data_IF_539505510890
#
_entry.id   IF_539505510890
#
_cell.length_a   1.000
_cell.length_b   1.000
_cell.length_c   1.000
_cell.angle_alpha   90.00
_cell.angle_beta   90.00
_cell.angle_gamma   90.00
#
_symmetry.space_group_name_H-M   'P 1'
#
loop_
_entity.id
_entity.type
_entity.pdbx_description
1 polymer ?
#
# COMPACT_ATOMS: atom_id res chain seq x y z
N UNK A 1 10.72 -6.61 25.09
CA UNK A 1 11.73 -6.96 23.61
C UNK A 1 10.92 -7.94 23.01
N UNK A 2 11.06 -9.06 23.58
CA UNK A 2 10.36 -10.47 22.96
C UNK A 2 8.99 -10.51 22.65
N UNK A 3 8.24 -9.93 23.42
CA UNK A 3 7.02 -9.67 23.42
C UNK A 3 6.43 -8.80 22.76
N UNK A 4 6.87 -7.79 22.44
CA UNK A 4 6.84 -6.59 21.50
C UNK A 4 7.39 -7.27 19.83
N UNK A 5 8.46 -8.14 20.01
CA UNK A 5 8.61 -8.35 18.62
C UNK A 5 7.71 -9.61 17.97
N UNK A 6 7.02 -10.30 19.09
CA UNK A 6 5.74 -11.39 18.73
C UNK A 6 4.57 -10.58 18.31
N UNK A 7 4.19 -9.49 19.10
CA UNK A 7 3.06 -8.77 19.09
C UNK A 7 3.71 -8.03 17.29
N UNK A 8 4.65 -7.49 16.80
CA UNK A 8 4.65 -7.08 15.74
C UNK A 8 4.47 -7.96 14.47
N UNK A 9 5.17 -9.20 14.52
CA UNK A 9 4.89 -10.22 13.73
C UNK A 9 3.40 -10.55 13.80
N UNK A 10 2.49 -10.70 14.74
CA UNK A 10 1.10 -11.09 14.72
C UNK A 10 0.44 -9.60 14.11
N UNK A 11 1.13 -8.45 14.04
CA UNK A 11 0.40 -7.26 13.23
C UNK A 11 0.55 -7.70 11.87
N UNK A 12 1.96 -8.18 11.59
CA UNK A 12 2.59 -8.25 9.98
C UNK A 12 1.43 -9.58 9.31
N UNK A 13 1.28 -10.38 9.86
CA UNK A 13 0.09 -11.55 9.74
C UNK A 13 -1.30 -10.65 9.10
N UNK A 14 -1.12 -10.26 10.41
CA UNK A 14 -3.07 -9.89 9.97
C UNK A 14 -2.89 -8.78 8.92
N UNK A 15 -2.18 -7.66 8.67
CA UNK A 15 -1.25 -6.68 7.32
C UNK A 15 -1.53 -7.85 5.88
N UNK A 16 -0.92 -9.01 6.09
CA UNK A 16 -0.89 -10.17 4.83
C UNK A 16 -2.08 -10.68 4.42
N UNK A 17 -2.86 -10.99 5.37
CA UNK A 17 -4.25 -11.75 5.44
C UNK A 17 -4.92 -10.43 4.96
N UNK A 18 -5.50 -9.75 5.97
CA UNK A 18 -6.67 -8.64 5.36
C UNK A 18 -6.54 -7.87 4.50
N UNK A 19 -5.10 -7.25 4.41
CA UNK A 19 -4.65 -6.42 2.33
C UNK A 19 -4.65 -7.42 1.57
N UNK A 20 -4.81 -8.60 1.98
CA UNK A 20 -4.51 -10.08 0.59
C UNK A 20 -6.32 -9.69 -0.25
N UNK A 21 -7.24 -9.77 0.95
CA UNK A 21 -8.70 -9.86 0.85
C UNK A 21 -9.05 -8.39 0.16
N UNK A 22 -8.52 -7.40 0.23
CA UNK A 22 -9.19 -5.78 0.44
C UNK A 22 -9.06 -5.66 -0.86
N UNK A 23 -8.56 -6.12 -1.66
CA UNK A 23 -8.70 -6.07 -3.62
C UNK A 23 -9.78 -6.96 -4.00
N UNK A 24 -10.68 -7.93 -3.31
CA UNK A 24 -11.79 -8.38 -3.74
C UNK A 24 -12.77 -7.34 -3.56
N UNK A 25 -12.74 -7.31 -1.97
CA UNK A 25 -14.13 -5.80 -1.49
C UNK A 25 -13.71 -4.63 -2.33
N UNK A 26 -12.82 -4.08 -2.67
CA UNK A 26 -12.49 -3.14 -3.38
C UNK A 26 -13.42 -3.10 -4.83
N UNK A 27 -13.17 -4.11 -5.36
CA UNK A 27 -13.90 -4.58 -6.74
C UNK A 27 -15.30 -4.86 -6.50
N UNK A 28 -15.81 -5.14 -5.23
CA UNK A 28 -17.45 -5.20 -5.20
C UNK A 28 -17.87 -3.66 -5.03
N UNK A 29 -17.18 -3.19 -4.13
CA UNK A 29 -17.33 -1.61 -3.32
C UNK A 29 -17.71 -0.67 -4.66
N UNK A 30 -16.85 -0.82 -5.59
CA UNK A 30 -16.93 0.25 -7.03
C UNK A 30 -17.36 -0.39 -7.85
N UNK A 31 -18.57 -1.46 -7.90
CA UNK A 31 -19.65 -1.76 -8.64
C UNK A 31 -20.68 -0.49 -8.78
N UNK A 32 -20.69 0.09 -7.45
CA UNK A 32 -21.66 1.27 -7.39
C UNK A 32 -21.39 2.38 -6.97
N UNK A 33 -20.19 2.24 -6.59
CA UNK A 33 -19.90 3.62 -5.71
C UNK A 33 -18.61 4.09 -6.42
N UNK A 34 -18.87 5.56 -6.66
CA UNK A 34 -17.44 5.95 -7.29
C UNK A 34 -15.89 5.77 -6.74
N UNK A 35 -15.14 5.75 -7.52
CA UNK A 35 -13.45 5.34 -6.55
C UNK A 35 -12.82 6.22 -6.10
N UNK A 36 -13.24 7.54 -6.23
CA UNK A 36 -12.63 8.71 -5.01
C UNK A 36 -13.46 8.62 -4.34
N UNK A 37 -14.75 8.59 -3.98
CA UNK A 37 -15.64 8.77 -3.20
C UNK A 37 -16.07 7.56 -2.35
N UNK A 38 -15.94 6.58 -2.77
CA UNK A 38 -15.20 4.98 -2.24
C UNK A 38 -14.24 4.98 -1.20
N UNK A 39 -12.65 5.48 -1.55
CA UNK A 39 -12.05 5.66 -0.77
C UNK A 39 -12.09 6.58 0.06
N UNK A 40 -12.66 8.19 -0.06
CA UNK A 40 -13.28 8.88 0.90
C UNK A 40 -14.27 8.79 1.84
N UNK A 41 -14.87 7.74 1.70
CA UNK A 41 -16.39 6.92 2.64
C UNK A 41 -15.51 6.36 3.69
N UNK A 42 -14.11 4.85 3.08
CA UNK A 42 -14.03 4.29 4.24
C UNK A 42 -12.68 5.10 4.87
N UNK A 43 -11.97 5.88 4.26
CA UNK A 43 -10.88 6.58 4.92
C UNK A 43 -11.02 7.48 6.18
N UNK A 44 -12.30 8.04 5.65
CA UNK A 44 -13.01 9.06 6.65
C UNK A 44 -13.41 7.98 7.79
N UNK A 45 -14.45 7.24 7.33
CA UNK A 45 -15.12 6.91 8.78
C UNK A 45 -13.80 6.29 9.34
N UNK A 46 -12.85 5.38 9.02
CA UNK A 46 -12.11 4.65 9.36
C UNK A 46 -11.14 5.55 10.41
N UNK A 47 -10.88 6.65 10.10
CA UNK A 47 -10.37 8.07 10.58
C UNK A 47 -10.95 8.52 11.89
N UNK A 48 -12.26 8.58 11.89
CA UNK A 48 -12.87 8.67 12.70
C UNK A 48 -12.81 7.84 13.74
N UNK A 49 -13.62 7.11 14.00
CA UNK A 49 -13.30 5.36 14.26
C UNK A 49 -12.02 5.52 15.50
N UNK A 50 -11.12 5.41 14.64
CA UNK A 50 -9.47 5.41 14.78
C UNK A 50 -9.63 6.74 16.05
N UNK A 51 -9.63 7.87 15.62
CA UNK A 51 -9.90 8.84 16.40
C UNK A 51 -10.09 9.17 17.64
N UNK A 52 -11.24 8.73 17.75
CA UNK A 52 -12.91 8.44 18.69
C UNK A 52 -11.91 7.20 19.21
N UNK A 53 -11.58 5.94 19.28
CA UNK A 53 -10.71 4.85 20.20
C UNK A 53 -9.40 6.09 20.61
N UNK A 54 -8.43 6.97 20.09
CA UNK A 54 -7.88 7.66 20.42
C UNK A 54 -8.01 8.04 21.69
N UNK A 55 -8.94 8.87 21.55
CA UNK A 55 -9.81 9.87 22.66
C UNK A 55 -9.92 9.20 23.34
N UNK A 56 -11.02 7.79 23.84
CA UNK A 56 -11.13 7.44 24.59
C UNK A 56 -10.03 6.52 25.68
N UNK A 57 -8.51 6.22 25.35
CA UNK A 57 -7.42 5.54 25.53
C UNK A 57 -7.04 6.74 25.85
N UNK A 58 -7.21 8.04 25.71
CA UNK A 58 -6.53 9.13 26.58
C UNK A 58 -5.71 10.18 25.74
N UNK A 59 -5.05 9.45 24.37
CA UNK A 59 -3.72 9.65 23.52
C UNK A 59 -4.17 11.14 23.38
N UNK A 60 -2.62 11.81 23.63
CA UNK A 60 -3.00 13.30 23.27
C UNK A 60 -2.26 13.31 21.45
N UNK A 61 -3.59 13.81 21.19
CA UNK A 61 -3.24 14.78 19.46
C UNK A 61 -2.48 15.84 19.71
N UNK A 62 -1.78 16.04 18.60
CA UNK A 62 -0.02 16.48 17.93
C UNK A 62 -1.39 17.53 17.80
N UNK A 63 -0.87 18.55 18.44
CA UNK A 63 -1.34 20.11 18.04
C UNK A 63 -0.32 21.42 17.18
N UNK A 64 1.47 21.04 17.18
CA UNK A 64 1.85 21.59 16.69
C UNK A 64 2.14 21.32 15.06
N UNK A 65 2.39 22.55 14.04
CA UNK A 65 1.73 22.73 12.40
C UNK A 65 2.83 22.04 11.93
N UNK A 66 4.26 21.52 12.54
CA UNK A 66 5.05 20.65 11.87
C UNK A 66 4.54 19.11 11.99
N UNK A 67 4.11 18.90 12.98
CA UNK A 67 3.55 17.55 13.15
C UNK A 67 2.14 17.33 12.35
N UNK A 68 1.55 17.68 12.27
CA UNK A 68 0.36 18.31 11.99
C UNK A 68 0.25 18.18 9.97
N UNK A 69 1.59 19.27 9.66
CA UNK A 69 1.92 19.13 8.03
C UNK A 69 2.56 17.78 7.84
N UNK A 70 3.38 17.07 8.79
CA UNK A 70 3.90 15.48 8.43
C UNK A 70 2.98 14.62 8.41
N UNK A 71 2.26 14.42 9.18
CA UNK A 71 0.67 13.76 9.02
C UNK A 71 -0.02 13.86 7.51
N UNK A 72 -0.03 15.33 7.21
CA UNK A 72 -1.06 15.49 6.05
C UNK A 72 0.02 14.62 4.88
N UNK A 73 1.02 15.21 5.03
CA UNK A 73 2.43 14.77 3.79
C UNK A 73 2.03 13.17 4.00
N UNK A 74 2.16 12.77 5.17
CA UNK A 74 1.80 10.81 4.91
C UNK A 74 0.75 10.12 4.60
N UNK A 75 -0.06 11.15 4.78
CA UNK A 75 -2.18 10.70 4.56
C UNK A 75 -2.52 11.18 3.33
N UNK A 76 -1.59 12.11 2.31
CA UNK A 76 -1.66 12.18 1.19
C UNK A 76 -0.99 10.96 -0.09
N UNK A 77 0.00 10.98 0.50
CA UNK A 77 1.10 9.89 -0.27
C UNK A 77 0.48 8.59 -0.02
N UNK A 78 -0.04 8.16 1.18
CA UNK A 78 -0.72 7.07 1.65
C UNK A 78 -2.08 6.70 1.13
N UNK A 79 -3.14 7.36 1.26
CA UNK A 79 -4.22 7.33 1.52
C UNK A 79 -4.42 7.80 -0.06
N UNK A 80 -4.25 9.39 0.00
CA UNK A 80 -4.71 10.62 -1.10
C UNK A 80 -4.35 9.52 -2.60
N UNK A 81 -3.35 9.28 -2.51
CA UNK A 81 -2.42 8.90 -3.94
C UNK A 81 -2.04 7.48 -3.84
N UNK A 82 -1.63 6.70 -2.92
CA UNK A 82 -0.98 5.43 -2.92
C UNK A 82 -2.46 4.79 -3.09
N UNK A 83 -2.80 4.36 -1.89
CA UNK A 83 -4.75 3.75 -2.08
C UNK A 83 -5.34 3.95 -2.99
N UNK A 84 -5.70 5.46 -4.08
CA UNK A 84 -6.79 5.56 -4.63
C UNK A 84 -6.07 5.32 -5.68
N UNK A 85 -4.91 5.26 -5.97
CA UNK A 85 -4.46 4.98 -7.38
C UNK A 85 -4.64 3.49 -7.54
N UNK A 86 -4.78 2.15 -6.62
CA UNK A 86 -5.16 0.78 -6.82
C UNK A 86 -6.91 0.74 -6.90
N UNK A 87 -7.65 1.62 -5.88
CA UNK A 87 -9.24 1.39 -6.30
C UNK A 87 -9.53 2.11 -7.42
N UNK A 88 -8.94 3.44 -7.88
CA UNK A 88 -9.14 3.68 -9.18
C UNK A 88 -8.37 2.77 -11.08
N UNK A 89 -7.29 2.16 -10.86
CA UNK A 89 -7.40 1.07 -11.25
C UNK A 89 -7.63 -0.27 -11.38
N UNK A 90 -8.43 -0.54 -10.33
CA UNK A 90 -9.45 -1.68 -10.22
C UNK A 90 -10.68 -1.52 -11.51
N UNK A 91 -10.96 -0.70 -11.98
CA UNK A 91 -11.96 -0.12 -12.52
C UNK A 91 -11.43 -0.93 -14.29
N UNK A 92 -10.72 -0.78 -14.52
CA UNK A 92 -10.10 -1.57 -15.61
C UNK A 92 -8.75 -2.86 -15.55
N UNK A 93 -8.20 -2.82 -14.54
CA UNK A 93 -7.60 -4.23 -13.95
C UNK A 93 -8.00 -4.99 -12.70
N UNK A 94 -7.83 -6.28 -13.38
CA UNK A 94 -8.69 -7.36 -12.34
C UNK A 94 -8.21 -7.12 -10.84
N UNK A 95 -8.69 -7.67 -9.83
CA UNK A 95 -8.58 -7.20 -8.63
C UNK A 95 -6.79 -7.59 -8.51
N UNK A 96 -6.74 -8.75 -8.37
CA UNK A 96 -5.50 -10.55 -8.57
C UNK A 96 -4.57 -9.89 -9.22
N UNK A 97 -4.57 -9.12 -10.08
CA UNK A 97 -3.83 -8.16 -11.17
C UNK A 97 -3.01 -7.23 -10.68
N UNK A 98 -4.13 -6.66 -10.19
CA UNK A 98 -3.43 -5.14 -9.28
C UNK A 98 -2.86 -5.55 -7.81
N UNK A 99 -3.12 -6.51 -7.19
CA UNK A 99 -2.51 -7.33 -6.39
C UNK A 99 -1.21 -7.56 -6.51
N UNK A 100 -0.92 -8.11 -7.74
CA UNK A 100 0.45 -8.66 -8.54
C UNK A 100 1.10 -7.21 -8.68
N UNK A 101 0.34 -6.35 -9.05
CA UNK A 101 0.98 -4.79 -9.73
C UNK A 101 1.67 -4.47 -8.32
N UNK A 102 1.09 -4.50 -7.13
CA UNK A 102 1.86 -3.53 -5.81
C UNK A 102 2.24 -4.70 -5.36
N UNK A 103 2.94 -6.06 -5.91
CA UNK A 103 3.80 -6.35 -5.63
C UNK A 103 5.27 -6.03 -5.93
N UNK A 104 5.54 -5.49 -6.28
CA UNK A 104 6.60 -4.29 -6.62
C UNK A 104 6.83 -3.37 -5.51
N UNK A 105 5.98 -2.87 -4.82
CA UNK A 105 6.07 -2.03 -3.63
C UNK A 105 7.33 -2.02 -3.17
N UNK A 106 7.66 -3.53 -2.24
CA UNK A 106 9.01 -3.43 -1.74
C UNK A 106 10.37 -3.40 -2.61
N UNK A 107 10.30 -2.94 -4.13
CA UNK A 107 10.98 -2.38 -5.14
C UNK A 107 11.41 -0.49 -4.63
N UNK A 108 10.18 -0.34 -4.75
CA UNK A 108 9.89 1.07 -4.91
C UNK A 108 11.18 1.55 -3.09
N UNK A 109 10.46 0.98 -2.05
CA UNK A 109 11.08 0.97 -0.74
C UNK A 109 12.64 0.49 -0.88
N UNK A 110 13.18 -0.35 -1.18
CA UNK A 110 14.49 -0.39 -1.52
C UNK A 110 14.85 0.81 -2.55
N UNK A 111 14.58 1.10 -3.30
CA UNK A 111 15.07 2.52 -4.19
C UNK A 111 15.07 3.64 -3.01
N UNK A 112 13.85 4.16 -2.30
CA UNK A 112 13.78 5.02 -1.49
C UNK A 112 15.20 4.74 -0.51
N UNK A 113 15.17 4.16 0.19
CA UNK A 113 15.99 3.76 1.15
C UNK A 113 17.54 3.68 0.49
N UNK A 114 17.96 3.57 -0.88
CA UNK A 114 19.19 3.66 -1.60
C UNK A 114 19.31 4.96 -1.18
N UNK A 115 18.42 5.97 -2.04
CA UNK A 115 18.84 7.48 -1.89
C UNK A 115 18.84 8.09 -0.88
N UNK A 116 18.81 7.44 0.80
CA UNK A 116 18.78 8.13 1.95
C UNK A 116 20.25 8.28 2.35
N UNK A 117 20.81 9.43 2.90
CA UNK A 117 22.01 9.04 3.14
C UNK A 117 22.59 8.21 4.50
N UNK A 118 21.56 7.70 5.32
CA UNK A 118 21.35 6.67 6.58
C UNK A 118 20.47 5.70 5.78
N UNK A 119 20.17 5.58 5.08
CA UNK A 119 19.43 4.58 4.58
C UNK A 119 20.29 3.20 4.32
N UNK A 120 19.16 2.08 3.63
CA UNK A 120 19.82 1.11 3.69
C UNK A 120 20.17 0.45 2.25
N UNK A 121 21.66 0.42 1.82
CA UNK A 121 22.09 0.18 0.47
C UNK A 121 21.55 -1.38 -0.02
N UNK A 122 21.39 -1.61 -1.43
CA UNK A 122 20.69 -2.41 -2.50
C UNK A 122 22.36 -2.83 -2.17
N UNK A 123 22.70 -4.72 -2.25
CA UNK A 123 23.70 -5.08 -2.97
C UNK A 123 23.17 -5.63 -4.40
N UNK A 124 24.50 -6.56 -5.59
CA UNK A 124 23.93 -6.90 -6.44
C UNK A 124 22.63 -7.31 -6.16
N UNK A 125 22.50 -8.41 -5.58
CA UNK A 125 21.53 -9.73 -5.68
C UNK A 125 20.24 -9.14 -5.58
N UNK A 126 19.82 -7.54 -4.53
CA UNK A 126 19.16 -6.66 -4.84
C UNK A 126 18.74 -6.06 -5.90
N UNK A 127 19.61 -5.54 -6.50
CA UNK A 127 19.49 -5.26 -8.07
C UNK A 127 19.17 -6.21 -8.85
N UNK A 128 19.54 -7.54 -8.79
CA UNK A 128 18.95 -8.51 -9.88
C UNK A 128 17.62 -9.03 -9.21
N UNK A 129 17.13 -8.92 -8.22
CA UNK A 129 15.98 -9.81 -7.88
C UNK A 129 14.93 -8.28 -8.22
N UNK A 130 15.15 -6.86 -8.26
CA UNK A 130 13.95 -6.08 -8.85
C UNK A 130 14.01 -6.26 -9.86
N UNK A 131 15.58 -6.48 -10.83
CA UNK A 131 15.10 -6.68 -12.12
C UNK A 131 14.24 -7.92 -12.28
N UNK A 132 14.54 -9.33 -11.92
CA UNK A 132 13.58 -10.06 -12.15
C UNK A 132 11.82 -9.42 -11.55
N UNK A 133 12.04 -8.98 -11.05
CA UNK A 133 10.83 -8.57 -10.03
C UNK A 133 9.58 -7.53 -11.01
N UNK A 134 10.86 -7.06 -11.94
CA UNK A 134 10.09 -6.19 -13.25
C UNK A 134 10.18 -6.60 -14.68
N UNK A 135 11.04 -7.68 -14.55
CA UNK A 135 10.02 -8.70 -15.72
C UNK A 135 9.09 -9.72 -15.40
N UNK A 136 8.94 -9.89 -14.69
CA UNK A 136 7.27 -10.59 -14.20
C UNK A 136 6.70 -9.40 -14.03
N UNK A 137 6.18 -8.30 -14.17
CA UNK A 137 4.94 -7.50 -13.90
C UNK A 137 4.98 -6.94 -15.45
N UNK A 138 6.73 -6.99 -16.33
CA UNK A 138 6.02 -6.52 -17.87
C UNK A 138 5.51 -7.63 -18.42
N UNK A 139 5.49 -9.13 -17.81
CA UNK A 139 5.18 -10.65 -18.06
C UNK A 139 3.58 -10.26 -18.38
N UNK A 140 3.21 -9.63 -17.35
CA UNK A 140 1.64 -9.26 -16.94
C UNK A 140 1.13 -8.11 -17.96
N UNK A 141 1.37 -7.11 -18.21
CA UNK A 141 1.24 -6.26 -18.97
C UNK A 141 1.39 -6.53 -20.57
N UNK A 142 2.33 -7.38 -20.57
CA UNK A 142 2.55 -7.78 -22.28
C UNK A 142 1.33 -8.42 -22.90
N UNK A 143 0.58 -7.87 -23.95
CA UNK A 143 -0.82 -8.26 -24.89
C UNK A 143 -0.34 -9.82 -25.01
N UNK A 144 -1.78 -10.75 -24.92
CA UNK A 144 -1.78 -12.05 -25.36
C UNK A 144 -2.73 -12.61 -26.59
N UNK A 145 -2.06 -13.07 -27.29
CA UNK A 145 -2.46 -13.51 -28.27
C UNK A 145 -3.29 -12.79 -29.50
N UNK A 146 -3.65 -13.64 -30.45
CA UNK A 146 -4.19 -12.85 -31.58
C UNK A 146 -5.68 -11.93 -31.46
N UNK A 147 -5.22 -10.73 -30.99
CA UNK A 147 -6.26 -10.06 -31.12
C UNK A 147 -6.23 -9.55 -29.85
N UNK A 148 -5.63 -9.62 -28.52
CA UNK A 148 -5.89 -8.75 -27.21
C UNK A 148 -4.85 -7.65 -27.03
N UNK A 149 -4.61 -6.67 -27.62
CA UNK A 149 -3.84 -5.61 -27.43
C UNK A 149 -5.15 -5.27 -25.71
N UNK A 150 -3.87 -5.08 -24.66
CA UNK A 150 -4.53 -4.51 -23.50
C UNK A 150 -5.32 -3.55 -23.43
N UNK A 151 -6.86 -2.90 -23.08
CA UNK A 151 -7.34 -1.66 -23.36
C UNK A 151 -6.31 -0.68 -22.67
N UNK A 152 -6.51 0.40 -23.31
CA UNK A 152 -5.34 1.94 -22.73
C UNK A 152 -6.09 1.93 -21.29
N UNK A 153 -7.38 1.31 -20.86
CA UNK A 153 -7.63 1.50 -19.16
C UNK A 153 -6.64 0.59 -18.68
N UNK A 154 -6.24 -0.83 -19.14
CA UNK A 154 -5.55 -1.24 -18.22
C UNK A 154 -4.10 -0.85 -18.53
N UNK A 155 -3.47 -0.60 -19.30
CA UNK A 155 -2.02 0.32 -19.34
C UNK A 155 -2.11 1.38 -18.25
N UNK A 156 -2.77 2.27 -18.25
CA UNK A 156 -2.97 3.63 -17.70
C UNK A 156 -3.20 2.97 -16.17
N UNK A 157 -4.11 1.98 -15.82
CA UNK A 157 -4.43 1.75 -14.93
C UNK A 157 -3.50 0.58 -14.14
N UNK A 158 -2.53 -0.01 -14.71
CA UNK A 158 -0.77 -0.47 -14.08
C UNK A 158 0.02 0.47 -14.10
N UNK A 159 0.01 1.28 -14.79
CA UNK A 159 0.84 2.46 -14.37
C UNK A 159 0.71 3.22 -13.32
N UNK A 160 -0.97 3.74 -12.85
CA UNK A 160 -1.64 4.28 -12.07
C UNK A 160 -0.98 3.50 -10.49
N UNK A 161 -1.32 2.54 -10.63
CA UNK A 161 -0.91 0.96 -9.54
C UNK A 161 0.68 1.00 -8.93
N UNK A 162 1.45 1.49 -10.16
CA UNK A 162 3.11 1.49 -10.19
C UNK A 162 3.23 3.10 -9.11
N UNK A 163 2.60 4.26 -10.03
CA UNK A 163 2.87 5.71 -8.93
C UNK A 163 2.22 5.85 -7.85
N UNK A 164 0.95 4.77 -7.51
CA UNK A 164 0.74 4.76 -5.92
C UNK A 164 1.36 3.96 -5.11
N UNK A 165 2.12 3.15 -5.83
CA UNK A 165 3.03 2.10 -4.95
C UNK A 165 4.36 2.30 -4.75
N UNK A 166 4.89 3.60 -5.45
CA UNK A 166 5.59 4.65 -5.03
C UNK A 166 5.33 5.70 -4.01
N UNK A 167 3.94 6.10 -4.37
CA UNK A 167 3.90 6.97 -2.95
C UNK A 167 3.26 6.65 -1.83
N UNK A 168 3.03 5.34 -1.67
CA UNK A 168 3.10 4.54 -0.74
C UNK A 168 3.75 4.44 0.08
N UNK A 169 4.71 4.17 -0.21
CA UNK A 169 6.42 3.44 0.22
C UNK A 169 6.56 5.06 0.85
N UNK A 170 6.60 6.22 -0.11
CA UNK A 170 7.40 7.67 0.12
C UNK A 170 6.56 8.02 1.16
N UNK A 171 5.27 8.08 1.33
CA UNK A 171 4.27 8.73 2.68
C UNK A 171 4.89 7.46 4.02
N UNK A 172 5.00 6.13 3.69
CA UNK A 172 5.60 4.90 4.68
C UNK A 172 6.72 5.67 5.57
N UNK A 173 7.73 5.81 4.78
CA UNK A 173 9.07 5.88 5.31
C UNK A 173 9.39 7.75 5.55
N UNK A 174 8.41 8.63 5.03
CA UNK A 174 8.08 10.03 5.61
C UNK A 174 7.60 10.04 6.99
N UNK A 175 6.48 8.71 7.24
CA UNK A 175 5.60 8.56 8.28
C UNK A 175 6.80 7.92 9.26
N UNK A 176 7.75 6.87 9.17
CA UNK A 176 8.42 6.19 10.16
C UNK A 176 9.27 7.50 10.52
N UNK A 177 10.04 8.15 9.55
CA UNK A 177 11.27 9.50 10.55
C UNK A 177 10.15 10.24 10.75
N UNK A 178 9.86 10.68 10.64
CA UNK A 178 9.13 12.18 10.58
C UNK A 178 8.28 12.13 11.91
N UNK A 179 7.47 10.84 12.18
CA UNK A 179 6.14 11.19 13.18
C UNK A 179 6.38 10.27 14.29
N UNK A 180 7.89 10.23 15.00
CA UNK A 180 8.36 9.39 15.69
C UNK A 180 7.87 10.10 17.53
N UNK A 181 7.44 9.15 18.26
CA UNK A 181 6.88 9.60 19.54
C UNK A 181 5.28 10.37 19.40
N UNK A 182 4.80 10.59 18.12
CA UNK A 182 3.58 10.47 17.95
C UNK A 182 2.38 9.38 18.31
N UNK A 183 1.22 8.99 19.06
CA UNK A 183 0.75 8.18 19.54
C UNK A 183 0.34 7.70 18.11
N UNK A 184 0.43 5.98 18.05
CA UNK A 184 0.06 5.51 17.32
C UNK A 184 -1.45 5.39 16.29
N UNK A 185 -2.38 5.54 16.82
CA UNK A 185 -4.17 5.45 17.11
C UNK A 185 -4.27 7.35 16.54
N UNK A 186 -3.97 7.88 17.04
CA UNK A 186 -3.96 9.63 16.71
C UNK A 186 -3.19 9.54 15.42
N UNK A 187 -1.97 8.73 15.51
CA UNK A 187 -1.06 9.21 13.85
C UNK A 187 -1.54 8.72 12.85
N UNK A 188 -2.50 7.03 12.79
CA UNK A 188 -3.36 6.64 11.82
C UNK A 188 -4.49 7.02 11.24
N UNK A 189 -5.15 7.90 12.47
CA UNK A 189 -6.49 8.37 12.37
C UNK A 189 -6.54 9.71 11.97
N UNK A 190 -4.92 10.29 11.72
CA UNK A 190 -5.03 11.85 11.44
C UNK A 190 -4.50 11.54 9.40
N UNK A 191 -3.53 10.83 9.67
CA UNK A 191 -3.11 10.28 8.21
C UNK A 191 -4.51 10.02 7.12
N UNK A 192 -5.43 9.44 7.75
CA UNK A 192 -6.59 8.95 7.53
C UNK A 192 -7.76 9.94 7.21
N UNK A 193 -7.24 10.59 7.91
CA UNK A 193 -8.51 11.61 7.83
C UNK A 193 -8.21 12.62 6.62
N UNK A 194 -6.57 13.34 6.26
CA UNK A 194 -5.94 14.09 5.52
C UNK A 194 -5.89 13.64 4.47
N UNK A 195 -5.39 12.37 4.22
CA UNK A 195 -5.66 11.87 2.96
C UNK A 195 -7.31 11.32 2.27
N UNK A 196 -7.93 10.95 3.30
CA UNK A 196 -9.79 10.84 2.91
C UNK A 196 -10.19 12.00 2.44
N UNK A 197 -10.78 13.13 3.40
CA UNK A 197 -10.84 14.53 3.09
C UNK A 197 -10.05 15.14 1.98
N UNK A 198 -9.00 15.03 1.59
CA UNK A 198 -8.50 15.57 0.21
C UNK A 198 -9.18 14.35 -1.15
N UNK A 199 -9.17 13.25 -1.07
CA UNK A 199 -9.73 12.36 -2.19
C UNK A 199 -11.41 13.22 -1.91
N UNK A 200 -12.43 13.13 -0.79
CA UNK A 200 -13.39 13.67 -0.81
C UNK A 200 -13.47 14.75 -2.02
N UNK A 201 -12.56 15.58 -1.31
CA UNK A 201 -12.73 17.27 -2.26
C UNK A 201 -12.86 16.80 -3.83
N UNK A 202 -11.50 15.97 -3.91
CA UNK A 202 -11.22 15.75 -5.52
C UNK A 202 -12.18 14.94 -6.04
N UNK A 203 -12.97 13.90 -5.46
CA UNK A 203 -14.42 13.49 -5.93
C UNK A 203 -15.12 14.39 -6.22
N UNK A 204 -16.07 15.04 -5.43
CA UNK A 204 -16.61 16.00 -5.02
C UNK A 204 -16.53 16.93 -6.16
N UNK A 205 -15.50 17.74 -6.92
CA UNK A 205 -14.99 18.68 -7.49
C UNK A 205 -15.21 18.07 -9.00
N UNK A 206 -14.89 16.63 -9.32
CA UNK A 206 -15.00 16.26 -10.50
C UNK A 206 -16.41 15.39 -10.86
N UNK A 207 -17.29 15.38 -9.76
CA UNK A 207 -18.85 15.54 -10.48
C UNK A 207 -19.10 14.10 -9.58
N UNK A 208 -18.80 13.20 -8.99
CA UNK A 208 -18.85 11.73 -8.48
C UNK A 208 -20.25 11.66 -7.65
N UNK A 209 -20.54 12.84 -7.25
CA UNK A 209 -21.73 12.25 -5.71
C UNK A 209 -22.72 12.05 -6.92
N UNK A 210 -23.13 12.57 -8.04
CA UNK A 210 -24.56 12.11 -8.44
C UNK A 210 -24.57 10.50 -8.62
N UNK A 211 -23.50 9.58 -8.82
CA UNK A 211 -23.04 8.86 -9.06
C UNK A 211 -23.12 7.60 -8.08
N UNK A 212 -23.07 7.88 -6.66
CA UNK A 212 -22.82 7.60 -5.51
C UNK A 212 -23.48 6.47 -5.22
N UNK A 213 -23.69 5.44 -5.41
CA UNK A 213 -24.88 4.37 -4.69
C UNK A 213 -24.66 3.22 -3.72
N UNK A 214 -25.70 3.61 -2.90
CA UNK A 214 -25.62 2.50 -1.84
C UNK A 214 -26.29 0.82 -2.36
N UNK A 215 -25.72 -0.11 -2.32
CA UNK A 215 -26.67 -1.44 -2.51
C UNK A 215 -26.19 -2.49 -1.28
N UNK A 216 -27.01 -3.58 -0.53
CA UNK A 216 -26.36 -3.93 0.47
C UNK A 216 -25.24 -4.66 0.07
N UNK A 217 -24.64 -5.36 -1.27
CA UNK A 217 -23.40 -5.96 -1.45
C UNK A 217 -22.38 -4.79 -1.59
N UNK A 218 -22.45 -3.53 -2.00
CA UNK A 218 -21.51 -2.62 -1.90
C UNK A 218 -20.89 -1.93 -0.26
N UNK A 219 -22.36 -1.73 0.64
CA UNK A 219 -22.14 -1.23 1.78
C UNK A 219 -21.58 -2.46 2.79
N UNK A 220 -21.72 -3.49 2.75
CA UNK A 220 -20.94 -4.43 3.33
C UNK A 220 -19.51 -4.66 2.75
N UNK A 221 -19.05 -4.04 1.83
CA UNK A 221 -17.76 -4.24 1.09
C UNK A 221 -17.05 -3.07 1.85
N UNK A 222 -17.88 -1.83 1.56
CA UNK A 222 -17.12 -0.75 2.54
C UNK A 222 -16.99 -0.78 4.20
N UNK A 223 -18.01 -1.53 4.46
CA UNK A 223 -17.80 -1.76 5.55
C UNK A 223 -16.92 -2.72 6.17
N UNK A 224 -16.51 -3.86 5.25
CA UNK A 224 -15.07 -4.59 5.49
C UNK A 224 -13.88 -3.90 5.07
N UNK A 225 -14.05 -3.20 4.40
CA UNK A 225 -12.61 -2.50 4.00
C UNK A 225 -12.36 -1.21 5.07
N UNK A 226 -13.87 -0.53 5.76
CA UNK A 226 -13.50 0.59 6.73
C UNK A 226 -13.03 -0.05 8.08
N UNK A 227 -13.57 -1.38 8.34
CA UNK A 227 -13.71 -2.10 9.91
C UNK A 227 -12.21 -2.66 9.43
N UNK A 228 -11.88 -4.13 8.58
CA UNK A 228 -10.85 -4.42 8.70
C UNK A 228 -9.35 -3.85 7.55
N UNK A 229 -10.04 -3.47 7.31
CA UNK A 229 -8.71 -3.01 5.77
C UNK A 229 -8.39 -1.74 6.40
N UNK A 230 -9.09 -1.01 6.97
CA UNK A 230 -8.40 0.32 7.46
C UNK A 230 -8.41 0.07 9.01
N UNK A 231 -9.02 -0.05 9.60
CA UNK A 231 -9.09 0.43 11.40
C UNK A 231 -8.31 -0.32 11.72
N UNK A 232 -8.31 -1.84 10.97
CA UNK A 232 -7.59 -3.05 11.78
C UNK A 232 -6.36 -3.02 11.17
N UNK A 233 -6.21 -3.18 9.82
CA UNK A 233 -4.62 -3.67 9.23
C UNK A 233 -3.73 -2.43 9.07
N UNK A 234 -4.25 -1.20 8.77
CA UNK A 234 -3.20 -0.02 8.51
C UNK A 234 -2.59 0.30 9.91
N UNK A 235 -3.78 0.25 11.11
CA UNK A 235 -3.15 -0.01 12.24
C UNK A 235 -1.67 -0.59 12.70
N UNK A 236 -2.34 -2.19 12.55
CA UNK A 236 -0.90 -3.07 11.91
C UNK A 236 0.25 -3.25 11.54
N UNK A 237 -0.51 -2.13 10.38
CA UNK A 237 0.71 -1.85 8.93
C UNK A 237 1.67 -0.97 10.25
N UNK A 238 1.30 0.49 9.98
CA UNK A 238 1.81 1.68 11.20
C UNK A 238 2.79 1.16 12.46
N UNK A 239 2.36 0.33 13.23
CA UNK A 239 2.63 -0.37 14.13
C UNK A 239 3.80 -1.42 13.68
N UNK A 240 3.60 -2.56 12.97
CA UNK A 240 5.06 -3.21 12.28
C UNK A 240 5.67 -2.61 11.50
N UNK A 241 5.47 -1.43 11.01
CA UNK A 241 6.95 -0.65 10.58
C UNK A 241 7.00 0.31 11.50
N UNK A 242 6.84 0.42 12.45
CA UNK A 242 7.79 1.47 13.93
C UNK A 242 8.06 0.42 14.30
N UNK A 243 7.87 -1.10 14.60
CA UNK A 243 8.68 -2.01 15.11
C UNK A 243 9.75 -3.27 14.55
N UNK A 244 9.27 -3.03 13.24
CA UNK A 244 10.10 -4.14 12.42
C UNK A 244 10.78 -2.64 11.45
N UNK A 245 12.09 -3.59 10.60
CA UNK A 245 12.71 -3.13 9.12
C UNK A 245 11.85 -2.99 8.58
N UNK A 246 11.86 -1.48 7.57
CA UNK A 246 10.90 -1.07 6.61
C UNK A 246 10.92 -2.46 5.59
N UNK A 247 11.68 -2.96 4.91
CA UNK A 247 11.98 -4.19 3.86
C UNK A 247 11.25 -5.01 4.78
N UNK A 248 11.25 -5.62 5.79
CA UNK A 248 10.57 -6.58 6.58
C UNK A 248 8.97 -6.57 6.33
N UNK A 249 8.78 -5.08 6.66
CA UNK A 249 7.36 -4.21 6.68
C UNK A 249 6.65 -4.40 5.86
N UNK A 250 7.57 -4.26 4.30
CA UNK A 250 6.55 -4.52 2.93
C UNK A 250 6.65 -5.50 2.38
N UNK A 251 6.89 -6.96 3.39
CA UNK A 251 6.76 -7.95 2.73
C UNK A 251 5.09 -8.68 2.95
N UNK A 252 4.54 -8.11 3.28
CA UNK A 252 3.05 -8.04 3.08
C UNK A 252 2.89 -8.51 1.08
N UNK A 253 3.25 -7.51 0.76
CA UNK A 253 2.97 -7.57 -1.05
C UNK A 253 3.35 -8.80 -1.44
N UNK A 254 3.97 -9.75 -0.86
CA UNK A 254 4.11 -11.21 -1.29
C UNK A 254 2.76 -11.96 -1.12
N UNK A 255 2.54 -11.37 -0.26
CA UNK A 255 1.07 -12.75 0.63
C UNK A 255 -0.45 -11.75 -0.09
N UNK A 256 -0.41 -10.82 -0.35
CA UNK A 256 -1.39 -10.33 -0.32
C UNK A 256 -2.32 -10.85 -2.06
N UNK A 257 -1.07 -10.55 -3.52
CA UNK A 257 -1.81 -11.20 -4.57
C UNK A 257 -2.25 -12.74 -4.35
N UNK A 258 -1.01 -13.87 -3.56
CA UNK A 258 -1.69 -14.86 -3.56
C UNK A 258 -3.05 -15.19 -3.32
N UNK A 259 -3.35 -14.90 -2.15
CA UNK A 259 -4.92 -14.25 -1.64
C UNK A 259 -5.73 -13.88 -2.32
N UNK A 260 -5.35 -12.36 -3.38
CA UNK A 260 -6.20 -11.87 -3.97
C UNK A 260 -6.49 -12.54 -5.21
N UNK A 261 -5.66 -13.29 -5.83
CA UNK A 261 -5.80 -13.71 -7.01
C UNK A 261 -6.59 -14.94 -7.25
N UNK A 262 -6.31 -15.57 -5.79
CA UNK A 262 -7.15 -16.89 -5.34
C UNK A 262 -8.69 -16.56 -5.01
N UNK A 263 -9.05 -15.80 -4.48
CA UNK A 263 -10.29 -14.88 -4.15
C UNK A 263 -10.82 -14.46 -5.46
N UNK A 264 -10.10 -13.80 -6.35
CA UNK A 264 -10.86 -12.75 -7.22
C UNK A 264 -11.64 -14.35 -8.48
N UNK A 265 -10.35 -15.01 -8.61
CA UNK A 265 -10.85 -16.68 -9.27
C UNK A 265 -12.39 -17.12 -9.00
N UNK A 266 -11.65 -17.34 -7.36
CA UNK A 266 -13.09 -18.09 -6.67
C UNK A 266 -14.52 -17.26 -7.05
N UNK A 267 -14.60 -15.82 -6.95
CA UNK A 267 -15.61 -15.24 -6.34
C UNK A 267 -15.83 -14.21 -7.24
N UNK A 268 -15.11 -13.70 -8.37
CA UNK A 268 -15.70 -12.95 -9.07
C UNK A 268 -15.33 -13.29 -10.47
N UNK A 269 -14.84 -14.61 -10.72
CA UNK A 269 -14.88 -15.61 -11.86
C UNK A 269 -13.48 -14.88 -13.16
N UNK A 270 -12.72 -14.05 -12.19
CA UNK A 270 -11.51 -13.56 -12.71
C UNK A 270 -10.31 -14.81 -13.71
N UNK A 271 -10.05 -14.47 -14.73
CA UNK A 271 -9.75 -14.95 -15.55
C UNK A 271 -7.72 -15.78 -14.91
N UNK A 272 -8.13 -16.99 -14.61
CA UNK A 272 -6.78 -17.35 -13.87
C UNK A 272 -5.97 -18.00 -14.91
N UNK A 273 -4.91 -17.27 -15.53
CA UNK A 273 -4.25 -17.70 -17.03
C UNK A 273 -2.93 -18.23 -16.39
N UNK A 274 -2.35 -19.58 -16.84
CA UNK A 274 -0.93 -19.83 -16.43
C UNK A 274 0.16 -18.72 -17.32
N UNK A 275 -0.14 -17.63 -17.70
CA UNK A 275 0.88 -16.69 -17.90
C UNK A 275 0.63 -15.68 -16.30
N UNK A 276 -0.51 -15.43 -15.62
CA UNK A 276 -0.40 -14.78 -14.32
C UNK A 276 0.24 -15.58 -13.34
N UNK A 277 0.25 -16.94 -13.47
CA UNK A 277 1.25 -17.84 -12.63
C UNK A 277 2.57 -17.51 -12.63
N UNK A 278 2.89 -17.75 -13.70
CA UNK A 278 3.96 -17.67 -13.94
C UNK A 278 4.88 -16.53 -14.03
N UNK A 279 4.02 -15.40 -14.55
CA UNK A 279 4.76 -13.67 -13.73
C UNK A 279 4.38 -13.41 -11.95
N UNK A 280 3.31 -14.47 -11.73
CA UNK A 280 3.11 -14.25 -9.85
C UNK A 280 4.96 -15.07 -9.42
N UNK A 281 4.85 -16.24 -9.79
CA UNK A 281 6.26 -16.31 -9.43
C UNK A 281 7.44 -16.05 -9.89
N UNK A 282 7.78 -15.86 -11.01
CA UNK A 282 8.53 -14.42 -10.69
C UNK A 282 8.93 -13.61 -10.59
N UNK A 283 7.68 -12.65 -10.07
CA UNK A 283 7.53 -11.35 -9.86
C UNK A 283 8.05 -11.31 -7.64
N UNK A 284 7.57 -12.58 -7.39
CA UNK A 284 7.78 -13.38 -5.89
C UNK A 284 9.39 -13.84 -5.77
N UNK A 285 9.70 -14.38 -6.92
CA UNK A 285 10.92 -15.14 -6.78
C UNK A 285 11.86 -13.60 -6.69
N UNK A 286 11.76 -12.98 -7.28
CA UNK A 286 12.43 -11.38 -7.93
C UNK A 286 12.60 -10.48 -6.20
N UNK A 287 11.33 -10.90 -5.62
CA UNK A 287 10.99 -10.12 -4.12
C UNK A 287 11.48 -10.62 -3.23
N UNK A 288 11.89 -12.12 -3.27
CA UNK A 288 12.51 -13.15 -2.12
C UNK A 288 14.01 -12.91 -2.80
N UNK A 289 14.31 -12.45 -3.52
CA UNK A 289 15.93 -12.24 -3.76
C UNK A 289 16.25 -10.90 -3.17
N UNK A 290 15.22 -9.74 -3.32
CA UNK A 290 15.70 -8.35 -2.75
C UNK A 290 15.46 -8.38 -1.31
N UNK A 291 14.62 -9.16 -0.70
CA UNK A 291 14.40 -9.49 0.58
C UNK A 291 16.15 -10.42 1.32
N UNK A 292 16.50 -11.45 1.06
CA UNK A 292 17.89 -12.10 1.31
C UNK A 292 18.67 -11.49 0.78
N UNK A 293 18.93 -10.10 -0.32
CA UNK A 293 19.85 -9.47 -0.11
C UNK A 293 20.96 -8.91 1.27
N UNK A 294 22.13 -8.82 1.32
CA UNK A 294 22.84 -8.62 1.97
C UNK A 294 22.81 -6.51 2.47
N UNK A 295 21.35 -5.90 3.18
CA UNK A 295 21.51 -5.12 3.34
C UNK A 295 22.64 -4.28 4.24
N UNK A 296 23.49 -3.61 4.03
CA UNK A 296 24.21 -3.30 4.71
C UNK A 296 23.96 -1.07 4.56
N UNK A 297 23.88 -1.26 6.32
CA UNK A 297 23.32 0.31 6.91
C UNK A 297 24.85 0.73 6.54
N UNK A 298 24.49 2.00 5.32
CA UNK A 298 25.51 3.11 5.44
C UNK A 298 26.05 3.87 6.48
N UNK A 299 27.58 3.27 7.15
CA UNK A 299 27.88 3.67 8.04
C UNK A 299 28.21 4.98 8.34
N UNK A 300 27.58 5.64 9.46
CA UNK A 300 27.65 7.01 9.74
C UNK A 300 28.98 7.53 9.16
N UNK A 301 30.36 6.90 9.68
CA UNK A 301 31.69 6.98 9.21
C UNK A 301 32.06 7.42 7.97
N UNK A 302 31.32 6.15 7.07
CA UNK A 302 31.48 6.28 5.51
C UNK A 302 31.03 7.62 4.76
N UNK A 303 29.73 7.74 5.25
CA UNK A 303 29.32 9.27 5.10
C UNK A 303 30.28 10.13 5.30
N UNK A 304 30.19 10.51 6.74
CA UNK A 304 31.29 11.28 7.17
C UNK A 304 32.62 11.42 6.51
N UNK A 305 33.26 10.21 5.70
CA UNK A 305 34.58 10.44 4.86
C UNK A 305 34.60 10.99 3.84
N UNK A 306 33.09 10.20 3.42
CA UNK A 306 32.75 11.19 1.72
C UNK A 306 32.46 12.05 1.40
N UNK A 307 31.82 12.99 2.71
CA UNK A 307 31.48 14.46 2.99
C UNK A 307 33.00 15.07 2.90
N UNK A 308 33.60 14.97 3.69
CA UNK A 308 34.75 14.94 4.45
C UNK A 308 36.32 15.41 3.02
N UNK A 309 35.55 14.25 1.63
CA UNK A 309 36.96 14.40 0.46
C UNK A 309 35.95 15.06 -0.64
N UNK A 310 34.63 15.71 -0.31
CA UNK A 310 34.22 17.01 -1.46
C UNK A 310 34.30 17.97 -1.26
#
# INVERSE_FOLDING_TARGET
MKHEKAVAYVAFATVCIVWGTTYLFIRIAIETIPPLLMTASRFIAAGLIMLAVSRLRGEKLPRDRRTLGNLAVAGTLMVGLGNLSVVWAEQWVPSGLAALLVATAPFWMAIIEAFRSAGERVDRRGVIGMLIGFAGVAMLVTPRGSGGAWSVGFLIGALAIQVGSLSWQLGSAWGKYNLRGVPLLASSALQMLFGGTLVAIAGLAIGEAPRFALTPRTFGALAYLTIFGSVIAFSAYVFALAHMRTTHASLYAYVNPVVAVFLGWLILDEPLTWLSIVAMIVILAGVALVQTSGWKRASVAAVAEEKAAA
#
